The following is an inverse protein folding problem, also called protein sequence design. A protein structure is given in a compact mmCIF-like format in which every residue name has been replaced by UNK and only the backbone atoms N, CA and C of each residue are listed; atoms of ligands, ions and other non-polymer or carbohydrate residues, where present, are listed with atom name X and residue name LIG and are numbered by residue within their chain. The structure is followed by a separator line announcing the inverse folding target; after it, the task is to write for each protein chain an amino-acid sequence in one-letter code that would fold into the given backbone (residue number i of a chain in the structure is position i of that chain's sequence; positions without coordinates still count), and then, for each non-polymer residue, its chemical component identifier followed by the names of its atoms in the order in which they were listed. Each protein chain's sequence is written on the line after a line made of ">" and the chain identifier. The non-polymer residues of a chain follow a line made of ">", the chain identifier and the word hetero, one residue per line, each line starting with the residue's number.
data_IF_006759067809
#
_entry.id   IF_006759067809
#
_cell.length_a   1.000
_cell.length_b   1.000
_cell.length_c   1.000
_cell.angle_alpha   90.00
_cell.angle_beta   90.00
_cell.angle_gamma   90.00
#
_symmetry.space_group_name_H-M   'P 1'
#
loop_
_entity.id
_entity.type
_entity.pdbx_description
1 polymer ?
#
# COMPACT_ATOMS: atom_id res chain seq x y z
N UNK A 1 -28.00 3.15 -0.89
CA UNK A 1 -26.68 2.08 -1.11
C UNK A 1 -25.83 2.91 -2.49
N UNK A 2 -26.72 2.69 -3.41
CA UNK A 2 -26.79 3.27 -4.93
C UNK A 2 -26.46 4.77 -4.74
N UNK A 3 -27.19 5.34 -4.18
CA UNK A 3 -26.53 7.02 -4.07
C UNK A 3 -24.72 6.88 -2.56
N UNK A 4 -24.25 6.16 -2.14
CA UNK A 4 -23.18 6.07 -1.66
C UNK A 4 -22.04 5.72 -2.36
N UNK A 5 -22.22 4.69 -3.24
CA UNK A 5 -21.25 4.11 -4.10
C UNK A 5 -21.11 4.90 -5.30
N UNK A 6 -22.28 6.37 -5.68
CA UNK A 6 -22.15 6.98 -6.55
C UNK A 6 -21.44 8.16 -6.36
N UNK A 7 -21.38 8.67 -5.04
CA UNK A 7 -20.47 9.59 -4.13
C UNK A 7 -19.11 9.36 -3.83
N UNK A 8 -19.04 8.33 -3.37
CA UNK A 8 -17.66 7.89 -2.60
C UNK A 8 -17.25 6.16 -2.89
N UNK A 9 -17.99 5.91 -3.99
CA UNK A 9 -17.62 4.53 -4.51
C UNK A 9 -15.91 5.04 -4.97
N UNK A 10 -15.54 5.87 -6.16
CA UNK A 10 -14.26 6.34 -6.29
C UNK A 10 -12.79 6.30 -5.59
N UNK A 11 -13.46 6.42 -3.82
CA UNK A 11 -12.36 5.96 -3.06
C UNK A 11 -12.10 4.73 -2.61
N UNK A 12 -12.90 3.83 -2.78
CA UNK A 12 -12.77 2.10 -3.26
C UNK A 12 -11.65 1.77 -4.31
N UNK A 13 -12.23 2.82 -5.51
CA UNK A 13 -11.40 2.35 -6.81
C UNK A 13 -10.00 2.80 -6.54
N UNK A 14 -9.80 4.00 -6.18
CA UNK A 14 -8.69 4.56 -6.01
C UNK A 14 -7.44 3.42 -5.11
N UNK A 15 -7.77 3.44 -3.94
CA UNK A 15 -7.21 2.47 -3.15
C UNK A 15 -7.08 0.87 -3.46
N UNK A 16 -7.92 0.12 -4.20
CA UNK A 16 -7.86 -1.09 -5.20
C UNK A 16 -6.53 -0.55 -5.45
N UNK A 17 -6.74 0.38 -6.90
CA UNK A 17 -5.44 1.20 -7.53
C UNK A 17 -4.33 1.01 -7.03
N UNK A 18 -4.61 2.07 -5.93
CA UNK A 18 -3.32 2.00 -5.52
C UNK A 18 -2.20 1.23 -4.80
N UNK A 19 -3.46 0.11 -4.25
CA UNK A 19 -2.50 -0.77 -3.62
C UNK A 19 -2.09 -2.00 -4.93
N UNK A 20 -2.90 -2.11 -6.02
CA UNK A 20 -2.73 -3.20 -7.50
C UNK A 20 -1.38 -2.79 -7.66
N UNK A 21 -1.48 -1.42 -8.24
CA UNK A 21 0.10 -0.40 -8.76
C UNK A 21 1.39 -0.69 -7.45
N UNK A 22 1.04 -1.42 -6.01
CA UNK A 22 2.11 -1.48 -5.37
C UNK A 22 2.54 -2.81 -5.57
N UNK A 23 1.62 -3.79 -5.67
CA UNK A 23 1.87 -4.89 -5.77
C UNK A 23 2.83 -5.35 -7.23
N UNK A 24 2.26 -4.35 -8.22
CA UNK A 24 3.11 -4.39 -9.23
C UNK A 24 4.27 -4.10 -9.33
N UNK A 25 4.84 -3.07 -8.82
CA UNK A 25 5.48 -2.15 -8.26
C UNK A 25 7.04 -3.48 -8.09
N UNK A 26 6.69 -4.05 -7.11
CA UNK A 26 7.58 -5.34 -6.37
C UNK A 26 7.13 -6.30 -6.82
N UNK A 27 6.72 -6.97 -8.12
CA UNK A 27 6.61 -8.18 -8.77
C UNK A 27 7.31 -8.61 -9.28
N UNK A 28 8.32 -8.04 -10.39
CA UNK A 28 9.34 -8.59 -10.62
C UNK A 28 10.07 -8.73 -9.35
N UNK A 29 10.05 -8.29 -8.44
CA UNK A 29 11.03 -8.45 -7.05
C UNK A 29 10.53 -10.05 -6.35
N UNK A 30 8.96 -10.19 -6.54
CA UNK A 30 8.56 -11.01 -6.02
C UNK A 30 8.44 -12.32 -6.68
N UNK A 31 9.02 -12.29 -8.04
CA UNK A 31 9.04 -13.60 -9.30
C UNK A 31 10.42 -13.61 -8.85
N UNK A 32 11.33 -13.08 -8.43
CA UNK A 32 13.02 -13.38 -7.88
C UNK A 32 12.70 -14.11 -6.34
N UNK A 33 12.42 -13.25 -5.35
CA UNK A 33 12.47 -13.67 -4.00
C UNK A 33 11.32 -15.30 -3.78
N UNK A 34 10.88 -15.39 -4.67
CA UNK A 34 9.69 -16.13 -4.60
C UNK A 34 9.23 -17.47 -5.41
N UNK A 35 10.25 -17.58 -6.47
CA UNK A 35 10.40 -18.12 -7.30
C UNK A 35 9.97 -19.70 -7.00
N UNK A 36 10.10 -20.34 -5.47
CA UNK A 36 10.11 -21.30 -5.09
C UNK A 36 8.66 -21.38 -5.12
N UNK A 37 7.68 -20.22 -4.97
CA UNK A 37 6.25 -20.86 -4.54
C UNK A 37 5.54 -21.02 -6.09
N UNK A 38 4.49 -21.64 -5.93
CA UNK A 38 3.83 -21.82 -7.08
C UNK A 38 3.05 -20.93 -8.41
N UNK A 39 3.04 -19.52 -7.63
CA UNK A 39 2.35 -18.32 -7.91
C UNK A 39 3.62 -17.55 -8.47
N UNK A 40 4.99 -17.73 -8.00
CA UNK A 40 6.24 -16.65 -7.88
C UNK A 40 5.92 -15.71 -7.05
N UNK A 41 4.97 -15.76 -6.21
CA UNK A 41 4.67 -14.91 -4.92
C UNK A 41 3.48 -13.25 -5.77
N UNK A 42 2.59 -14.01 -6.55
CA UNK A 42 1.66 -12.96 -6.89
C UNK A 42 0.97 -12.41 -6.05
N UNK A 43 0.32 -13.58 -5.29
CA UNK A 43 -0.48 -13.39 -4.09
C UNK A 43 -0.28 -12.49 -2.67
N UNK A 44 1.13 -12.98 -2.42
CA UNK A 44 1.97 -11.61 -1.74
C UNK A 44 2.07 -10.62 -2.12
N UNK A 45 1.94 -10.09 -3.32
CA UNK A 45 2.54 -9.05 -4.15
C UNK A 45 1.68 -7.54 -4.06
N UNK A 46 0.61 -7.78 -3.52
CA UNK A 46 0.03 -6.25 -3.20
C UNK A 46 1.03 -5.95 -1.74
N UNK A 47 0.51 -6.98 -0.53
CA UNK A 47 1.00 -7.14 0.72
C UNK A 47 2.82 -5.94 0.89
N UNK A 48 3.25 -7.17 -0.17
CA UNK A 48 4.97 -6.96 -0.10
C UNK A 48 4.90 -5.04 -0.73
N UNK A 49 4.12 -4.96 -1.38
CA UNK A 49 4.14 -3.87 -2.44
C UNK A 49 4.06 -2.74 -1.31
N UNK A 50 2.86 -2.69 -0.77
CA UNK A 50 2.32 -1.42 0.37
C UNK A 50 3.56 -1.82 1.56
N UNK A 51 3.97 -2.52 2.01
CA UNK A 51 4.59 -2.32 2.53
C UNK A 51 6.44 -1.84 2.23
N UNK A 52 6.45 -2.34 1.40
CA UNK A 52 8.07 -1.68 0.72
C UNK A 52 7.97 -0.59 0.48
N UNK A 53 7.00 0.01 -0.71
CA UNK A 53 6.79 1.52 -0.73
C UNK A 53 6.58 2.80 0.09
N UNK A 54 5.71 1.83 1.25
CA UNK A 54 5.61 2.73 2.83
C UNK A 54 6.71 2.76 3.37
N UNK A 55 7.49 1.67 3.83
CA UNK A 55 8.84 1.22 4.14
C UNK A 55 9.84 2.37 3.63
N UNK A 56 10.29 2.48 2.71
CA UNK A 56 10.95 3.49 1.32
C UNK A 56 10.67 4.78 1.65
N UNK A 57 9.47 5.00 1.61
CA UNK A 57 9.04 6.63 1.98
C UNK A 57 9.03 6.80 3.13
N UNK A 58 9.08 6.11 4.46
CA UNK A 58 8.43 6.63 5.59
C UNK A 58 10.81 6.92 6.03
N UNK A 59 11.07 5.85 5.28
CA UNK A 59 12.78 6.14 5.75
C UNK A 59 13.37 7.18 5.21
N UNK A 60 12.77 7.64 3.83
CA UNK A 60 12.82 8.98 3.02
C UNK A 60 12.49 10.44 3.87
N UNK A 61 11.66 9.96 4.43
CA UNK A 61 10.73 10.81 5.48
C UNK A 61 11.43 11.55 6.71
N UNK A 62 12.22 10.29 7.52
CA UNK A 62 12.50 10.31 8.71
C UNK A 62 14.21 11.09 8.73
N UNK A 63 14.67 10.39 7.67
CA UNK A 63 15.91 11.17 7.28
C UNK A 63 15.94 12.47 6.77
N UNK A 64 14.94 12.88 6.36
CA UNK A 64 14.60 14.51 5.84
C UNK A 64 14.89 14.39 3.99
N UNK A 65 15.04 13.61 3.10
CA UNK A 65 15.47 13.51 1.69
C UNK A 65 14.18 13.99 1.42
N UNK A 66 12.84 13.70 1.94
CA UNK A 66 11.34 14.30 1.69
C UNK A 66 10.57 14.67 2.03
N UNK A 67 10.15 15.84 1.80
CA UNK A 67 8.97 15.93 2.45
C UNK A 67 7.29 15.34 2.70
N UNK A 68 6.73 15.53 3.59
CA UNK A 68 5.44 14.22 3.22
C UNK A 68 4.53 15.05 2.29
N UNK A 69 4.99 14.52 1.27
CA UNK A 69 3.99 15.08 0.12
C UNK A 69 4.01 14.10 -1.05
N UNK A 70 2.72 14.43 -2.10
CA UNK A 70 2.42 13.52 -2.98
C UNK A 70 3.88 13.27 -4.22
N UNK A 71 4.86 14.42 -3.80
CA UNK A 71 5.73 14.62 -4.74
C UNK A 71 6.84 13.16 -3.92
N UNK A 72 6.98 13.33 -2.76
CA UNK A 72 7.59 12.33 -2.09
C UNK A 72 7.32 10.54 -2.12
N UNK A 73 6.15 10.57 -2.15
CA UNK A 73 5.47 9.35 -2.10
C UNK A 73 5.64 8.96 -4.01
N UNK A 74 5.59 9.37 -4.46
CA UNK A 74 5.63 9.04 -6.18
C UNK A 74 6.94 9.04 -5.97
N UNK A 75 7.87 9.73 -5.38
CA UNK A 75 9.15 9.14 -5.64
C UNK A 75 9.96 7.91 -4.84
N UNK A 76 8.83 7.62 -4.21
CA UNK A 76 9.72 6.23 -3.14
C UNK A 76 8.78 5.30 -4.15
N UNK A 77 8.03 5.09 -4.85
CA UNK A 77 7.41 4.53 -5.45
C UNK A 77 8.16 3.87 -7.07
N UNK A 78 8.56 5.30 -7.33
CA UNK A 78 9.70 4.96 -8.22
C UNK A 78 11.05 4.07 -8.26
N UNK A 79 11.95 4.73 -7.30
CA UNK A 79 12.76 3.72 -6.20
C UNK A 79 12.35 2.69 -6.40
N UNK A 80 10.99 2.07 -5.66
CA UNK A 80 10.94 0.57 -5.34
C UNK A 80 10.67 -0.10 -7.25
N UNK A 81 10.09 0.34 -7.91
CA UNK A 81 9.78 0.18 -8.93
C UNK A 81 11.55 0.01 -9.74
N UNK A 82 12.24 0.58 -9.73
CA UNK A 82 13.47 0.85 -10.29
C UNK A 82 14.45 -0.21 -9.81
N UNK A 83 14.79 -0.26 -8.18
CA UNK A 83 15.14 -1.54 -7.70
C UNK A 83 14.78 -3.02 -7.40
N UNK A 84 13.21 -3.00 -7.74
CA UNK A 84 12.51 -4.38 -8.12
C UNK A 84 12.66 -4.79 -9.37
N UNK A 85 12.72 -3.65 -10.26
CA UNK A 85 13.53 -4.43 -12.46
C UNK A 85 15.21 -4.57 -11.97
N UNK A 86 15.95 -3.54 -11.26
CA UNK A 86 17.65 -3.75 -11.60
C UNK A 86 17.58 -4.95 -10.79
N UNK A 87 17.08 -5.38 -9.37
CA UNK A 87 17.50 -6.84 -8.97
C UNK A 87 16.65 -7.85 -9.60
N UNK A 88 15.20 -7.47 -10.47
CA UNK A 88 15.09 -8.89 -11.40
C UNK A 88 16.23 -8.88 -12.60
N UNK A 89 16.29 -8.09 -13.25
CA UNK A 89 17.62 -7.95 -14.13
C UNK A 89 18.80 -8.55 -14.24
N UNK A 90 19.48 -7.51 -12.98
CA UNK A 90 20.91 -8.31 -12.37
C UNK A 90 20.68 -9.61 -12.13
N UNK A 91 20.11 -10.17 -11.51
CA UNK A 91 20.39 -11.33 -10.66
C UNK A 91 19.37 -12.63 -11.48
N UNK A 92 19.06 -12.05 -12.74
CA UNK A 92 17.94 -13.14 -13.77
C UNK A 92 18.86 -14.29 -13.76
N UNK A 93 18.42 -15.60 -13.22
CA UNK A 93 18.29 -16.94 -13.60
C UNK A 93 17.64 -17.40 -14.89
N UNK A 94 18.21 -16.78 -16.12
CA UNK A 94 17.32 -17.91 -17.02
C UNK A 94 16.16 -16.33 -17.57
N UNK A 95 15.48 -17.27 -19.28
CA UNK A 95 14.60 -16.77 -19.97
C UNK A 95 13.44 -16.65 -19.08
N UNK A 96 13.13 -15.76 -17.91
CA UNK A 96 11.58 -15.22 -17.63
C UNK A 96 10.58 -15.35 -18.82
N UNK A 97 9.72 -16.02 -18.93
CA UNK A 97 8.49 -15.70 -20.53
C UNK A 97 7.60 -15.73 -19.42
N UNK A 98 6.79 -14.40 -19.75
CA UNK A 98 5.59 -14.14 -18.92
C UNK A 98 4.68 -15.03 -19.70
N UNK A 99 4.25 -14.76 -20.87
CA UNK A 99 3.17 -15.68 -21.82
C UNK A 99 3.42 -17.15 -21.22
N UNK A 100 4.46 -17.84 -21.03
CA UNK A 100 4.22 -18.85 -20.15
C UNK A 100 3.68 -19.07 -18.28
N UNK A 101 4.51 -17.95 -17.76
CA UNK A 101 3.80 -18.13 -16.53
C UNK A 101 2.45 -17.32 -16.80
N UNK A 102 1.87 -16.63 -16.83
CA UNK A 102 0.52 -16.53 -17.17
C UNK A 102 -0.66 -17.33 -17.87
N UNK A 103 0.31 -18.62 -18.89
CA UNK A 103 -0.30 -20.21 -19.08
C UNK A 103 -0.53 -20.59 -17.89
N UNK A 104 0.26 -20.66 -16.82
CA UNK A 104 0.20 -21.88 -15.83
C UNK A 104 -0.58 -21.35 -14.67
N UNK A 105 -0.37 -19.97 -14.70
CA UNK A 105 -0.79 -19.13 -13.10
C UNK A 105 -1.91 -18.51 -13.20
N UNK A 106 -2.89 -17.72 -14.34
CA UNK A 106 -3.80 -17.76 -14.70
C UNK A 106 -5.16 -17.87 -13.75
N UNK A 107 -5.44 -19.23 -13.76
CA UNK A 107 -6.38 -19.67 -12.60
C UNK A 107 -6.08 -19.10 -10.89
N UNK A 108 -5.13 -19.09 -10.71
CA UNK A 108 -4.40 -18.29 -9.46
C UNK A 108 -4.59 -16.97 -9.46
N UNK A 109 -3.84 -16.02 -10.53
CA UNK A 109 -4.38 -14.62 -10.55
C UNK A 109 -5.84 -14.28 -10.27
N UNK A 110 -6.61 -14.76 -11.50
CA UNK A 110 -8.00 -14.28 -11.17
C UNK A 110 -8.51 -14.84 -10.00
N UNK A 111 -8.24 -16.26 -9.80
CA UNK A 111 -9.08 -16.46 -8.46
C UNK A 111 -8.43 -15.46 -7.34
N UNK A 112 -7.15 -15.29 -7.12
CA UNK A 112 -6.73 -14.13 -6.00
C UNK A 112 -7.25 -12.88 -6.45
N UNK A 113 -7.58 -12.05 -7.52
CA UNK A 113 -8.04 -10.55 -8.15
C UNK A 113 -9.78 -10.72 -7.44
N UNK A 114 -10.31 -12.01 -8.21
CA UNK A 114 -11.72 -12.05 -7.48
C UNK A 114 -11.72 -12.05 -5.77
N UNK A 115 -11.11 -12.81 -5.29
CA UNK A 115 -11.12 -12.98 -3.92
C UNK A 115 -11.00 -11.39 -3.27
N UNK A 116 -10.05 -10.61 -3.70
CA UNK A 116 -9.42 -10.05 -2.92
C UNK A 116 -10.57 -8.48 -3.42
N UNK A 117 -11.20 -8.66 -4.66
CA UNK A 117 -12.36 -7.65 -4.90
C UNK A 117 -13.54 -7.90 -4.12
N UNK A 118 -13.57 -8.88 -4.07
CA UNK A 118 -15.00 -9.15 -3.08
C UNK A 118 -14.85 -9.08 -1.69
N UNK A 119 -13.79 -9.37 -1.13
CA UNK A 119 -13.58 -9.16 0.50
C UNK A 119 -13.32 -7.62 0.71
N UNK A 120 -12.56 -7.06 -0.30
CA UNK A 120 -12.71 -5.50 -0.31
C UNK A 120 -13.86 -4.93 -0.46
N UNK A 121 -14.60 -5.14 -1.42
CA UNK A 121 -16.50 -4.84 -1.40
C UNK A 121 -17.05 -5.34 -0.04
N UNK A 122 -16.71 -6.11 0.41
CA UNK A 122 -17.57 -6.43 1.49
C UNK A 122 -17.27 -6.38 2.96
N UNK A 123 -16.29 -5.81 3.10
CA UNK A 123 -15.65 -5.54 4.43
C UNK A 123 -15.64 -3.81 4.06
N UNK A 124 -15.70 -3.02 2.77
CA UNK A 124 -16.30 -1.55 2.72
C UNK A 124 -17.54 -1.12 3.01
N UNK A 125 -18.46 -2.50 2.60
CA UNK A 125 -19.64 -2.65 2.47
C UNK A 125 -20.32 -2.33 4.07
N UNK A 126 -19.33 -2.94 5.05
CA UNK A 126 -19.90 -3.57 6.29
C UNK A 126 -19.57 -2.64 6.94
N UNK A 127 -18.29 -1.22 6.60
CA UNK A 127 -17.66 -0.35 7.57
C UNK A 127 -18.69 1.16 7.13
N UNK A 128 -19.27 1.24 5.85
CA UNK A 128 -20.20 2.11 5.71
C UNK A 128 -21.41 1.85 6.22
N UNK A 129 -22.06 0.81 7.26
CA UNK A 129 -23.03 0.68 7.87
C UNK A 129 -22.24 0.21 9.03
N UNK A 130 -21.14 0.21 9.51
CA UNK A 130 -20.56 0.76 11.16
C UNK A 130 -19.75 1.73 11.02
N UNK A 131 -20.08 3.07 10.55
CA UNK A 131 -19.33 4.01 10.33
C UNK A 131 -18.77 4.66 11.85
N UNK A 132 -19.37 4.38 12.58
CA UNK A 132 -19.15 4.69 13.94
C UNK A 132 -17.31 4.81 14.28
N UNK A 133 -17.16 6.54 14.65
CA UNK A 133 -15.55 6.39 14.81
C UNK A 133 -15.46 6.60 16.25
N UNK A 134 -16.50 7.07 16.94
CA UNK A 134 -16.45 7.74 18.55
C UNK A 134 -15.79 6.49 19.88
N UNK A 135 -15.77 5.06 19.07
CA UNK A 135 -15.82 3.54 20.05
C UNK A 135 -14.23 3.97 20.45
N UNK A 136 -13.77 3.46 21.57
CA UNK A 136 -12.54 2.60 21.54
C UNK A 136 -11.30 3.68 21.06
N UNK A 137 -10.35 2.98 20.25
CA UNK A 137 -9.17 3.99 19.93
C UNK A 137 -9.28 4.44 18.57
N UNK A 138 -10.45 4.51 18.06
CA UNK A 138 -10.89 4.94 16.34
C UNK A 138 -10.58 6.51 16.55
N UNK A 139 -10.88 7.13 17.57
CA UNK A 139 -10.58 8.21 17.95
C UNK A 139 -8.60 8.91 17.60
N UNK A 140 -8.43 7.94 18.26
CA UNK A 140 -7.00 8.72 18.55
C UNK A 140 -6.22 7.98 17.31
N UNK A 141 -6.85 7.06 16.13
CA UNK A 141 -6.24 6.59 15.01
C UNK A 141 -6.46 7.55 14.25
N UNK A 142 -7.74 7.90 14.20
CA UNK A 142 -7.90 8.89 13.21
C UNK A 142 -7.06 10.18 13.35
N UNK A 143 -6.86 10.20 14.53
CA UNK A 143 -5.86 11.58 14.97
C UNK A 143 -4.64 11.97 14.62
N UNK A 144 -4.08 10.54 14.70
CA UNK A 144 -2.95 10.00 14.02
C UNK A 144 -2.65 9.89 12.88
N UNK A 145 -3.78 9.72 11.83
CA UNK A 145 -3.91 9.78 10.54
C UNK A 145 -4.00 11.32 9.72
N UNK A 146 -4.89 12.15 10.82
CA UNK A 146 -4.92 13.36 10.75
C UNK A 146 -3.44 14.34 10.87
N UNK A 147 -2.94 13.90 12.09
CA UNK A 147 -1.83 14.74 12.36
C UNK A 147 -0.64 14.40 11.29
N UNK A 148 -0.15 13.27 10.65
CA UNK A 148 0.04 12.38 9.26
C UNK A 148 0.05 13.51 8.47
N UNK A 149 -1.05 13.18 8.16
CA UNK A 149 -1.66 14.28 6.32
C UNK A 149 -0.96 15.58 7.05
N UNK A 150 -1.58 15.92 8.04
CA UNK A 150 -1.20 17.87 8.12
C UNK A 150 0.58 18.33 8.85
N UNK A 151 1.44 17.01 9.03
CA UNK A 151 2.50 17.34 8.96
C UNK A 151 3.32 17.38 8.04
N UNK A 152 4.00 18.58 7.30
CA UNK A 152 5.26 18.54 6.15
C UNK A 152 6.34 17.65 6.29
N UNK A 153 6.68 17.61 7.43
CA UNK A 153 8.24 16.78 7.58
C UNK A 153 8.13 15.29 8.63
N UNK A 154 8.59 14.76 8.69
CA UNK A 154 8.15 13.29 9.32
C UNK A 154 9.95 13.77 10.48
N UNK A 155 9.76 13.15 11.86
CA UNK A 155 8.61 12.51 12.01
C UNK A 155 7.21 13.39 12.64
N UNK A 156 5.76 12.80 12.82
CA UNK A 156 4.56 13.42 12.44
C UNK A 156 4.46 14.34 13.71
N UNK A 157 3.41 15.33 13.50
CA UNK A 157 3.31 16.29 15.00
C UNK A 157 2.50 15.90 15.90
N UNK A 158 2.53 15.55 17.50
CA UNK A 158 1.42 14.76 18.19
C UNK A 158 0.53 15.46 17.91
N UNK A 159 -0.98 15.23 17.69
CA UNK A 159 -2.31 15.52 17.51
C UNK A 159 -2.52 15.89 19.31
N UNK A 160 -1.92 15.80 20.24
CA UNK A 160 -1.94 16.49 21.54
C UNK A 160 -1.64 17.68 21.31
N UNK A 161 -1.00 18.23 20.42
CA UNK A 161 -0.44 19.76 20.95
C UNK A 161 0.51 19.83 21.63
N UNK A 162 1.33 18.40 21.89
CA UNK A 162 2.35 18.11 23.29
C UNK A 162 3.73 19.37 22.20
N UNK A 163 3.89 19.95 21.25
CA UNK A 163 5.00 20.34 20.86
C UNK A 163 5.84 19.32 20.47
N UNK A 164 5.72 18.17 20.11
CA UNK A 164 6.31 17.25 19.87
C UNK A 164 6.45 16.08 18.83
N UNK A 165 6.85 15.33 18.51
CA UNK A 165 6.38 14.28 17.74
C UNK A 165 5.93 12.84 18.48
N UNK A 166 4.85 12.54 17.65
CA UNK A 166 3.70 11.55 17.73
C UNK A 166 4.66 9.97 18.37
N UNK A 167 4.35 9.87 20.15
CA UNK A 167 5.01 8.64 20.91
C UNK A 167 4.35 7.55 20.61
N UNK A 168 4.18 7.16 19.45
CA UNK A 168 3.64 6.25 19.50
C UNK A 168 3.98 4.94 17.93
N UNK A 169 3.96 4.09 17.67
CA UNK A 169 4.20 3.22 16.22
C UNK A 169 3.35 3.60 15.26
N UNK A 170 3.33 4.37 14.76
CA UNK A 170 3.02 5.10 13.29
C UNK A 170 2.89 5.04 12.10
N UNK A 171 4.31 3.70 11.71
CA UNK A 171 4.22 3.58 10.30
C UNK A 171 2.95 2.89 9.71
N UNK A 172 2.13 2.13 10.30
CA UNK A 172 0.72 1.59 10.19
C UNK A 172 -0.14 2.77 9.65
N UNK A 173 0.00 3.90 10.19
CA UNK A 173 -1.00 5.26 10.28
C UNK A 173 -0.67 5.75 8.60
N UNK A 174 0.80 5.80 8.49
CA UNK A 174 1.48 6.42 7.70
C UNK A 174 1.26 5.77 6.42
N UNK A 175 1.26 4.53 6.34
CA UNK A 175 0.64 3.58 5.15
C UNK A 175 -0.54 3.95 5.13
N UNK A 176 -1.80 4.15 5.71
CA UNK A 176 -2.89 4.69 5.10
C UNK A 176 -3.14 5.75 5.25
N UNK A 177 -2.09 7.17 5.44
CA UNK A 177 -2.18 8.51 5.01
C UNK A 177 -1.76 8.48 3.53
N UNK A 178 -0.80 7.74 3.06
CA UNK A 178 -0.26 7.58 2.00
C UNK A 178 -1.27 7.06 0.68
N UNK A 179 -2.22 6.31 1.35
CA UNK A 179 -3.47 6.08 0.39
C UNK A 179 -4.55 6.82 0.79
N UNK A 180 -4.78 7.78 1.16
CA UNK A 180 -5.97 8.63 1.41
C UNK A 180 -5.66 9.67 0.71
#
# INVERSE_FOLDING_TARGET
>A
MLDWIAREGWILSSWWLLVTLAGLAVLPLCWRLFHALPDKGYTLARAAGLLLVGFVYWIMAIFGFVENSTGGIILAWLLVVALSLAAFFRFRTGDFDLRQYWRENRRVILVAEILFVVLLASWAMYRAYQNDTGSTEKPMELAFISGIMRSSTFPPNDPWMAGYAISYYHFGYIMAAMLS
#
